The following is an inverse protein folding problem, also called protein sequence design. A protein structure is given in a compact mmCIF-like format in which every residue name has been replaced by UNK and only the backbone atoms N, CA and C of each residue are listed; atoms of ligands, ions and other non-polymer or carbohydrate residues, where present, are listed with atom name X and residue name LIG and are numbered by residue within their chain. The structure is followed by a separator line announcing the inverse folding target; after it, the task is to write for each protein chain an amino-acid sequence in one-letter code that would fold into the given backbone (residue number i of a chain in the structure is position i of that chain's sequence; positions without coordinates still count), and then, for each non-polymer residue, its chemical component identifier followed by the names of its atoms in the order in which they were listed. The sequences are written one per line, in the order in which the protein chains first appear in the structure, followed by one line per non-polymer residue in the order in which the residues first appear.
data_IF_640141909647
#
_entry.id   IF_640141909647
#
_cell.length_a   1.000
_cell.length_b   1.000
_cell.length_c   1.000
_cell.angle_alpha   90.00
_cell.angle_beta   90.00
_cell.angle_gamma   90.00
#
_symmetry.space_group_name_H-M   'P 1'
#
loop_
_entity.id
_entity.type
_entity.pdbx_description
1 polymer ?
2 polymer ?
3 non-polymer ?
4 water ?
#
# COMPACT_ATOMS: atom_id res chain seq x y z
N UNK A 1 3.20 -10.90 1.83
CA UNK A 1 4.16 -10.68 2.92
C UNK A 1 4.94 -11.95 3.23
N UNK A 2 6.26 -11.85 3.14
CA UNK A 2 7.16 -12.94 3.48
C UNK A 2 7.56 -12.82 4.95
N UNK A 3 7.33 -13.88 5.70
CA UNK A 3 7.75 -13.93 7.10
C UNK A 3 6.93 -13.04 8.02
N UNK A 4 5.67 -12.80 7.66
CA UNK A 4 4.80 -11.98 8.49
C UNK A 4 3.86 -12.86 9.29
N UNK A 5 2.90 -12.22 9.94
CA UNK A 5 1.99 -12.88 10.86
C UNK A 5 0.54 -12.67 10.45
N UNK A 6 -0.28 -13.70 10.63
CA UNK A 6 -1.71 -13.57 10.37
C UNK A 6 -2.27 -12.50 11.31
N UNK A 7 -3.04 -11.56 10.78
CA UNK A 7 -3.68 -10.56 11.65
C UNK A 7 -4.86 -11.18 12.38
N UNK A 8 -5.29 -10.54 13.47
CA UNK A 8 -6.58 -10.79 14.05
C UNK A 8 -7.67 -10.37 13.03
N UNK A 9 -8.62 -11.28 12.75
CA UNK A 9 -9.65 -11.01 11.74
C UNK A 9 -10.36 -9.67 11.92
N UNK A 10 -10.35 -8.85 10.86
CA UNK A 10 -11.07 -7.58 10.85
C UNK A 10 -10.47 -6.53 11.79
N UNK A 11 -9.24 -6.78 12.22
CA UNK A 11 -8.50 -5.85 13.07
C UNK A 11 -7.97 -4.65 12.27
N UNK A 12 -8.07 -4.73 10.94
CA UNK A 12 -7.66 -3.65 10.07
C UNK A 12 -8.75 -3.44 9.03
N UNK A 13 -9.88 -2.85 9.48
CA UNK A 13 -11.12 -2.78 8.72
C UNK A 13 -11.05 -1.80 7.51
N UNK A 14 -9.96 -1.03 7.41
CA UNK A 14 -9.70 -0.16 6.25
C UNK A 14 -9.11 -0.90 5.05
N UNK A 15 -8.74 -2.18 5.20
CA UNK A 15 -8.09 -2.94 4.10
C UNK A 15 -9.01 -3.22 2.90
N UNK A 16 -8.47 -2.98 1.70
CA UNK A 16 -9.19 -3.31 0.45
C UNK A 16 -8.33 -4.29 -0.30
N UNK A 17 -8.97 -5.23 -0.98
CA UNK A 17 -8.31 -6.07 -1.94
C UNK A 17 -8.79 -5.64 -3.32
N UNK A 18 -7.87 -5.12 -4.11
CA UNK A 18 -8.15 -4.89 -5.52
C UNK A 18 -7.96 -6.18 -6.34
N UNK A 19 -9.01 -6.62 -7.01
CA UNK A 19 -9.03 -7.90 -7.68
C UNK A 19 -9.50 -7.79 -9.11
N UNK A 20 -8.92 -8.64 -9.95
CA UNK A 20 -9.30 -8.76 -11.34
C UNK A 20 -9.87 -10.14 -11.56
N UNK A 21 -11.14 -10.23 -11.97
CA UNK A 21 -11.78 -11.52 -12.11
C UNK A 21 -11.62 -12.43 -10.89
N UNK A 22 -11.93 -11.91 -9.69
CA UNK A 22 -11.80 -12.69 -8.46
C UNK A 22 -10.39 -12.92 -7.94
N UNK A 23 -9.37 -12.54 -8.71
CA UNK A 23 -7.98 -12.74 -8.32
C UNK A 23 -7.35 -11.46 -7.78
N UNK A 24 -6.86 -11.51 -6.53
CA UNK A 24 -6.16 -10.39 -5.85
C UNK A 24 -4.98 -9.83 -6.66
N UNK A 25 -4.85 -8.51 -6.68
CA UNK A 25 -3.83 -7.84 -7.48
C UNK A 25 -3.00 -6.91 -6.59
N UNK A 26 -3.66 -6.08 -5.79
CA UNK A 26 -2.98 -5.14 -4.95
C UNK A 26 -3.84 -4.88 -3.74
N UNK A 27 -3.25 -4.38 -2.65
CA UNK A 27 -4.04 -3.91 -1.52
C UNK A 27 -4.53 -2.48 -1.79
N UNK A 28 -5.37 -1.99 -0.89
CA UNK A 28 -5.77 -0.59 -0.90
C UNK A 28 -6.13 -0.17 0.51
N UNK A 29 -6.27 1.13 0.72
CA UNK A 29 -6.80 1.63 1.97
C UNK A 29 -8.06 2.48 1.70
N UNK A 30 -9.14 2.11 2.40
CA UNK A 30 -10.36 2.90 2.40
C UNK A 30 -10.09 4.22 3.17
N UNK A 31 -10.16 5.33 2.46
CA UNK A 31 -9.88 6.63 3.07
C UNK A 31 -11.15 7.50 3.11
N UNK A 32 -12.27 6.92 2.69
CA UNK A 32 -13.49 7.65 2.67
C UNK A 32 -14.57 6.62 2.32
N UNK A 33 -15.84 6.85 2.73
CA UNK A 33 -16.91 5.89 2.41
C UNK A 33 -17.07 5.58 0.92
N UNK A 34 -16.54 6.41 0.06
CA UNK A 34 -16.65 6.21 -1.40
C UNK A 34 -15.30 6.04 -2.13
N UNK A 35 -14.17 6.05 -1.39
CA UNK A 35 -12.81 6.10 -2.00
C UNK A 35 -11.80 5.17 -1.35
N UNK A 36 -11.12 4.39 -2.19
CA UNK A 36 -9.95 3.57 -1.78
C UNK A 36 -8.67 4.22 -2.37
N UNK A 37 -7.68 4.44 -1.51
CA UNK A 37 -6.34 4.87 -1.95
C UNK A 37 -5.49 3.65 -2.21
N UNK A 38 -4.80 3.65 -3.34
CA UNK A 38 -3.99 2.49 -3.71
C UNK A 38 -2.83 3.00 -4.53
N UNK A 39 -2.00 2.08 -5.05
CA UNK A 39 -0.86 2.43 -5.89
C UNK A 39 -1.26 2.57 -7.37
N UNK A 40 -0.76 3.62 -8.03
CA UNK A 40 -1.17 3.85 -9.42
C UNK A 40 -0.76 2.69 -10.32
N UNK A 41 0.38 2.06 -10.07
CA UNK A 41 0.86 1.04 -11.03
C UNK A 41 -0.06 -0.16 -11.05
N UNK A 42 -1.00 -0.21 -10.10
CA UNK A 42 -1.97 -1.31 -9.98
C UNK A 42 -3.09 -1.27 -11.03
N UNK A 43 -3.18 -0.18 -11.77
CA UNK A 43 -4.35 0.07 -12.65
C UNK A 43 -4.00 -0.06 -14.10
N UNK A 44 -2.77 -0.49 -14.36
CA UNK A 44 -2.36 -0.94 -15.71
C UNK A 44 -3.22 -2.14 -16.17
N UNK A 45 -4.55 -2.01 -16.03
CA UNK A 45 -5.53 -3.09 -16.28
C UNK A 45 -6.80 -2.59 -17.00
N UNK A 46 -7.51 -3.53 -17.63
CA UNK A 46 -8.89 -3.28 -18.07
C UNK A 46 -9.78 -3.14 -16.85
N UNK A 47 -10.21 -1.90 -16.57
CA UNK A 47 -11.08 -1.59 -15.42
C UNK A 47 -12.39 -2.40 -15.39
N UNK A 48 -12.90 -2.74 -16.57
CA UNK A 48 -14.14 -3.51 -16.72
C UNK A 48 -14.14 -4.79 -15.88
N UNK A 49 -12.94 -5.25 -15.53
CA UNK A 49 -12.75 -6.54 -14.87
C UNK A 49 -12.24 -6.41 -13.43
N UNK A 50 -12.04 -5.18 -12.99
CA UNK A 50 -11.57 -4.91 -11.65
C UNK A 50 -12.73 -4.72 -10.64
N UNK A 51 -12.54 -5.28 -9.46
CA UNK A 51 -13.42 -5.02 -8.32
C UNK A 51 -12.58 -4.66 -7.10
N UNK A 52 -13.21 -3.93 -6.16
CA UNK A 52 -12.68 -3.71 -4.82
C UNK A 52 -13.50 -4.50 -3.78
N UNK A 53 -12.83 -5.30 -2.95
CA UNK A 53 -13.51 -6.10 -1.93
C UNK A 53 -13.07 -5.69 -0.51
N UNK A 54 -14.06 -5.39 0.30
CA UNK A 54 -13.87 -4.87 1.64
C UNK A 54 -14.29 -5.85 2.76
N UNK A 55 -13.68 -5.70 3.92
CA UNK A 55 -14.05 -6.50 5.09
C UNK A 55 -13.55 -7.92 5.06
N UNK A 56 -12.59 -8.19 4.16
CA UNK A 56 -12.04 -9.53 4.01
C UNK A 56 -11.06 -9.85 5.12
N UNK A 57 -10.99 -11.15 5.46
CA UNK A 57 -9.84 -11.70 6.14
C UNK A 57 -9.22 -12.79 5.29
N UNK A 58 -10.02 -13.81 5.03
CA UNK A 58 -9.69 -14.88 4.11
C UNK A 58 -9.99 -14.41 2.71
N UNK A 59 -9.01 -14.60 1.82
CA UNK A 59 -9.11 -14.09 0.47
C UNK A 59 -10.25 -14.76 -0.32
N UNK A 60 -10.38 -16.07 -0.26
CA UNK A 60 -11.53 -16.68 -0.88
C UNK A 60 -12.67 -16.75 0.12
N UNK A 61 -13.52 -15.74 0.04
CA UNK A 61 -14.60 -15.45 0.98
C UNK A 61 -15.30 -14.24 0.35
N UNK A 62 -16.62 -14.03 0.62
CA UNK A 62 -17.33 -12.96 -0.09
C UNK A 62 -16.77 -11.56 0.15
N UNK A 63 -16.74 -11.15 1.42
CA UNK A 63 -16.57 -9.75 1.79
C UNK A 63 -17.64 -8.90 1.14
N UNK A 64 -17.41 -7.59 1.05
CA UNK A 64 -18.34 -6.68 0.39
C UNK A 64 -17.68 -6.09 -0.89
N UNK A 65 -18.30 -6.39 -2.03
CA UNK A 65 -17.72 -6.08 -3.33
C UNK A 65 -18.33 -4.85 -4.02
N UNK A 66 -17.43 -4.00 -4.52
CA UNK A 66 -17.75 -2.77 -5.21
C UNK A 66 -17.17 -2.77 -6.61
N UNK A 67 -17.91 -2.20 -7.56
CA UNK A 67 -17.37 -1.86 -8.85
C UNK A 67 -16.68 -0.51 -8.71
N UNK A 68 -15.82 -0.15 -9.66
CA UNK A 68 -15.05 1.07 -9.62
C UNK A 68 -15.65 2.03 -10.65
N UNK A 69 -16.07 3.20 -10.22
CA UNK A 69 -16.63 4.17 -11.15
C UNK A 69 -15.54 4.97 -11.86
N UNK A 70 -14.42 5.16 -11.17
CA UNK A 70 -13.33 5.98 -11.69
C UNK A 70 -12.06 5.65 -10.97
N UNK A 71 -10.95 5.70 -11.71
CA UNK A 71 -9.61 5.48 -11.20
C UNK A 71 -8.83 6.74 -11.55
N UNK A 72 -8.58 7.55 -10.53
CA UNK A 72 -7.89 8.80 -10.75
C UNK A 72 -6.44 8.60 -10.26
N UNK A 73 -5.51 8.42 -11.21
CA UNK A 73 -4.08 8.39 -10.98
C UNK A 73 -3.57 9.80 -10.70
N UNK A 74 -2.57 9.90 -9.83
CA UNK A 74 -1.97 11.19 -9.54
C UNK A 74 -1.59 11.83 -10.88
N UNK A 75 -1.82 13.16 -11.00
CA UNK A 75 -1.53 13.88 -12.25
C UNK A 75 -0.10 13.74 -12.74
N UNK A 76 0.85 13.53 -11.82
CA UNK A 76 2.26 13.46 -12.19
C UNK A 76 2.85 12.04 -12.00
N UNK A 77 1.97 11.04 -12.07
CA UNK A 77 2.37 9.65 -11.97
C UNK A 77 3.34 9.37 -13.12
N UNK A 78 4.50 8.82 -12.80
CA UNK A 78 5.42 8.35 -13.83
C UNK A 78 5.68 6.89 -13.52
N UNK A 79 5.37 5.98 -14.47
CA UNK A 79 5.54 4.54 -14.23
C UNK A 79 7.01 4.13 -14.30
N UNK A 80 7.30 2.84 -14.14
CA UNK A 80 8.69 2.38 -14.25
C UNK A 80 9.31 2.85 -15.58
N UNK A 81 10.63 3.14 -15.57
CA UNK A 81 11.65 3.04 -14.51
C UNK A 81 11.55 4.02 -13.35
N UNK A 82 11.08 5.24 -13.60
CA UNK A 82 10.89 6.21 -12.52
C UNK A 82 9.52 5.96 -12.01
N UNK A 83 9.36 5.45 -10.80
CA UNK A 83 8.02 5.18 -10.32
C UNK A 83 7.58 6.34 -9.41
N UNK A 84 7.37 7.51 -10.00
CA UNK A 84 7.07 8.69 -9.18
C UNK A 84 5.59 8.90 -8.98
N UNK A 85 5.20 9.35 -7.78
CA UNK A 85 3.81 9.74 -7.48
C UNK A 85 2.90 8.54 -7.71
N UNK A 86 3.27 7.40 -7.11
CA UNK A 86 2.67 6.13 -7.45
C UNK A 86 1.39 5.92 -6.63
N UNK A 87 0.37 6.78 -6.89
CA UNK A 87 -0.88 6.77 -6.16
C UNK A 87 -2.06 6.93 -7.11
N UNK A 88 -3.15 6.21 -6.82
CA UNK A 88 -4.41 6.34 -7.51
C UNK A 88 -5.53 6.33 -6.46
N UNK A 89 -6.59 7.06 -6.73
CA UNK A 89 -7.77 7.03 -5.90
C UNK A 89 -8.89 6.39 -6.73
N UNK A 90 -9.55 5.40 -6.13
CA UNK A 90 -10.58 4.64 -6.81
C UNK A 90 -11.95 4.95 -6.23
N UNK A 91 -12.89 5.32 -7.09
CA UNK A 91 -14.21 5.61 -6.58
C UNK A 91 -15.13 4.42 -6.63
N UNK A 92 -15.68 4.09 -5.47
CA UNK A 92 -16.57 2.95 -5.32
C UNK A 92 -17.90 3.26 -5.97
N UNK A 93 -18.60 2.24 -6.44
CA UNK A 93 -19.90 2.50 -7.09
C UNK A 93 -21.07 2.48 -6.11
N UNK A 94 -20.74 2.49 -4.82
CA UNK A 94 -21.69 2.58 -3.70
C UNK A 94 -21.00 3.37 -2.60
N UNK A 95 -21.56 3.37 -1.40
CA UNK A 95 -21.10 4.24 -0.32
C UNK A 95 -21.02 3.36 0.88
N UNK A 96 -19.82 3.23 1.44
CA UNK A 96 -19.60 2.36 2.60
C UNK A 96 -20.28 2.89 3.88
N UNK A 97 -21.07 2.03 4.53
CA UNK A 97 -21.66 2.33 5.85
C UNK A 97 -20.76 1.73 6.95
N UNK A 98 -20.08 2.60 7.74
CA UNK A 98 -19.05 2.13 8.68
C UNK A 98 -19.59 1.08 9.66
N UNK A 99 -18.87 -0.03 9.76
CA UNK A 99 -19.26 -1.14 10.62
C UNK A 99 -18.01 -1.65 11.32
N UNK A 100 -18.09 -2.82 11.95
CA UNK A 100 -16.94 -3.30 12.75
C UNK A 100 -15.85 -3.93 11.90
N UNK A 101 -16.24 -4.48 10.75
CA UNK A 101 -15.31 -5.13 9.83
C UNK A 101 -14.85 -4.20 8.68
N UNK A 102 -15.59 -3.12 8.42
CA UNK A 102 -15.25 -2.20 7.34
C UNK A 102 -15.34 -0.75 7.82
N UNK A 103 -14.27 0.02 7.69
CA UNK A 103 -14.21 1.40 8.17
C UNK A 103 -13.04 2.20 7.56
N UNK A 104 -13.27 3.46 7.15
CA UNK A 104 -12.15 4.25 6.65
C UNK A 104 -11.05 4.56 7.66
N UNK A 105 -9.82 4.62 7.19
CA UNK A 105 -8.74 5.14 7.99
C UNK A 105 -8.50 6.63 7.67
N UNK A 106 -8.43 7.48 8.70
CA UNK A 106 -8.26 8.91 8.51
C UNK A 106 -6.92 9.28 7.86
N UNK A 107 -6.92 10.34 7.08
CA UNK A 107 -5.69 10.81 6.47
C UNK A 107 -4.90 11.50 7.56
N UNK A 108 -3.58 11.52 7.42
CA UNK A 108 -2.79 12.24 8.40
C UNK A 108 -2.89 13.73 8.13
N UNK A 109 -2.36 14.56 9.01
CA UNK A 109 -2.25 15.99 8.70
C UNK A 109 -1.40 16.12 7.42
N UNK A 110 -1.58 17.20 6.67
CA UNK A 110 -0.71 17.46 5.53
C UNK A 110 0.73 17.80 5.97
N UNK A 111 0.93 18.12 7.24
CA UNK A 111 2.28 18.35 7.73
C UNK A 111 2.88 17.23 8.59
N UNK A 112 2.31 16.03 8.49
CA UNK A 112 2.98 14.87 9.05
C UNK A 112 4.35 14.63 8.40
N UNK A 113 5.37 14.41 9.22
CA UNK A 113 6.64 13.90 8.73
C UNK A 113 6.82 12.44 9.20
N UNK A 114 7.32 11.59 8.32
CA UNK A 114 7.66 10.22 8.74
C UNK A 114 9.18 10.18 8.90
N UNK A 115 9.62 10.46 10.12
CA UNK A 115 11.03 10.50 10.43
C UNK A 115 11.68 9.11 10.43
N UNK A 116 12.94 9.04 10.04
CA UNK A 116 13.76 7.84 10.27
C UNK A 116 13.55 7.30 11.68
N UNK A 117 13.34 6.00 11.81
CA UNK A 117 13.20 5.42 13.13
C UNK A 117 11.76 5.14 13.54
N UNK A 118 10.82 5.84 12.92
CA UNK A 118 9.41 5.62 13.16
C UNK A 118 9.09 4.13 13.00
N UNK A 119 8.43 3.58 14.02
CA UNK A 119 7.92 2.22 14.01
C UNK A 119 6.50 2.18 13.40
N UNK A 120 6.34 1.32 12.40
CA UNK A 120 5.15 1.21 11.58
C UNK A 120 4.88 -0.28 11.33
N UNK A 121 3.77 -0.56 10.65
CA UNK A 121 3.49 -1.90 10.17
C UNK A 121 2.67 -1.76 8.90
N UNK A 122 2.60 -2.84 8.14
CA UNK A 122 1.72 -2.88 6.98
C UNK A 122 1.08 -4.24 6.84
N UNK A 123 0.00 -4.26 6.07
CA UNK A 123 -0.77 -5.45 5.89
C UNK A 123 -1.04 -5.70 4.42
N UNK A 124 -1.12 -6.99 4.09
CA UNK A 124 -1.46 -7.43 2.74
C UNK A 124 -1.60 -8.93 2.57
N UNK A 125 -2.11 -9.31 1.40
CA UNK A 125 -2.29 -10.71 1.03
C UNK A 125 -1.24 -11.15 0.02
N UNK A 126 -0.18 -10.36 -0.16
CA UNK A 126 0.81 -10.68 -1.14
C UNK A 126 1.59 -11.95 -0.86
N UNK A 127 2.46 -12.26 -1.80
CA UNK A 127 3.24 -13.52 -1.77
C UNK A 127 3.90 -13.77 -0.44
N UNK A 128 3.96 -15.06 -0.09
CA UNK A 128 4.56 -15.52 1.18
C UNK A 128 5.98 -16.08 1.00
N UNK A 129 6.35 -16.33 -0.24
CA UNK A 129 7.71 -16.74 -0.58
C UNK A 129 8.03 -16.19 -1.97
N UNK A 130 9.31 -15.94 -2.21
CA UNK A 130 9.79 -15.60 -3.55
C UNK A 130 9.28 -16.65 -4.55
N UNK A 131 8.64 -16.17 -5.62
CA UNK A 131 8.09 -17.03 -6.65
C UNK A 131 6.98 -17.94 -6.16
N UNK A 132 6.33 -17.57 -5.05
CA UNK A 132 5.33 -18.43 -4.43
C UNK A 132 3.94 -18.02 -4.83
N UNK A 133 3.05 -18.06 -3.86
CA UNK A 133 1.65 -17.73 -4.12
C UNK A 133 1.14 -16.74 -3.09
N UNK A 134 -0.03 -16.19 -3.37
CA UNK A 134 -0.65 -15.25 -2.46
C UNK A 134 -0.92 -15.92 -1.14
N UNK A 135 -0.94 -15.14 -0.08
CA UNK A 135 -1.45 -15.58 1.20
C UNK A 135 -2.96 -15.77 1.14
N UNK A 136 -3.42 -16.79 1.83
CA UNK A 136 -4.83 -17.11 1.93
C UNK A 136 -5.51 -16.17 2.92
N UNK A 137 -4.74 -15.67 3.86
CA UNK A 137 -5.27 -14.83 4.95
C UNK A 137 -4.51 -13.49 4.98
N UNK A 138 -5.17 -12.44 5.47
CA UNK A 138 -4.52 -11.15 5.61
C UNK A 138 -3.42 -11.26 6.63
N UNK A 139 -2.22 -10.80 6.26
CA UNK A 139 -1.05 -10.83 7.15
C UNK A 139 -0.46 -9.44 7.41
N UNK A 140 0.45 -9.34 8.37
CA UNK A 140 1.00 -8.07 8.78
C UNK A 140 2.50 -8.20 9.04
N UNK A 141 3.21 -7.08 9.00
CA UNK A 141 4.64 -7.04 9.22
C UNK A 141 5.01 -5.67 9.76
N UNK A 142 5.76 -5.67 10.87
CA UNK A 142 6.37 -4.48 11.46
C UNK A 142 7.47 -3.99 10.58
N UNK A 143 7.46 -2.69 10.32
CA UNK A 143 8.50 -2.08 9.52
C UNK A 143 8.95 -0.83 10.22
N UNK A 144 10.21 -0.49 10.00
CA UNK A 144 10.81 0.70 10.59
C UNK A 144 11.25 1.53 9.41
N UNK A 145 11.10 2.85 9.54
CA UNK A 145 11.52 3.78 8.51
C UNK A 145 13.05 3.99 8.57
N UNK A 146 13.70 3.86 7.41
CA UNK A 146 15.13 4.10 7.29
C UNK A 146 15.46 5.49 6.79
N UNK A 147 16.67 5.95 7.10
CA UNK A 147 17.12 7.26 6.68
C UNK A 147 17.16 7.19 5.16
N UNK A 148 16.46 8.12 4.52
CA UNK A 148 16.41 8.22 3.06
C UNK A 148 17.78 8.39 2.42
N UNK A 149 18.64 9.19 3.03
CA UNK A 149 20.00 9.31 2.51
C UNK A 149 20.75 7.99 2.53
N UNK A 150 20.60 7.21 3.59
CA UNK A 150 21.25 5.91 3.63
C UNK A 150 20.62 4.97 2.61
N UNK A 151 19.30 5.02 2.46
CA UNK A 151 18.64 4.22 1.43
C UNK A 151 19.08 4.57 0.00
N UNK A 152 19.57 5.80 -0.18
CA UNK A 152 19.94 6.32 -1.50
C UNK A 152 21.41 6.02 -1.82
N UNK A 153 22.05 5.35 -0.89
CA UNK A 153 23.41 4.88 -1.06
C UNK A 153 23.59 4.09 -2.38
N UNK A 154 24.75 4.21 -3.02
CA UNK A 154 25.05 3.49 -4.26
C UNK A 154 24.77 1.97 -4.25
N UNK A 155 25.05 1.29 -3.14
CA UNK A 155 24.69 -0.13 -3.07
C UNK A 155 23.24 -0.40 -2.78
N UNK A 156 22.50 0.61 -2.31
CA UNK A 156 21.10 0.45 -2.01
C UNK A 156 20.29 0.99 -3.18
N UNK A 157 19.50 2.04 -3.00
CA UNK A 157 18.71 2.60 -4.12
C UNK A 157 19.42 3.65 -4.99
N UNK A 158 20.72 3.90 -4.74
CA UNK A 158 21.56 4.53 -5.75
C UNK A 158 21.00 5.90 -6.24
N UNK A 159 20.60 6.78 -5.29
CA UNK A 159 20.14 8.14 -5.58
C UNK A 159 18.72 8.27 -6.12
N UNK A 160 17.96 7.19 -6.20
CA UNK A 160 16.70 7.25 -6.94
C UNK A 160 15.44 7.44 -6.09
N UNK A 161 15.59 7.54 -4.77
CA UNK A 161 14.46 7.80 -3.90
C UNK A 161 14.25 9.28 -3.67
N UNK A 162 13.05 9.78 -4.03
CA UNK A 162 12.67 11.18 -3.80
C UNK A 162 12.28 11.45 -2.36
N UNK A 163 12.11 12.73 -2.00
CA UNK A 163 11.67 13.13 -0.64
C UNK A 163 10.26 12.68 -0.26
N UNK A 164 9.49 12.24 -1.26
CA UNK A 164 8.11 11.79 -1.05
C UNK A 164 8.04 10.29 -0.74
N UNK A 165 9.20 9.62 -0.73
CA UNK A 165 9.26 8.16 -0.60
C UNK A 165 9.78 7.73 0.77
N UNK A 166 9.27 6.63 1.30
CA UNK A 166 9.56 6.23 2.67
C UNK A 166 10.26 4.89 2.56
N UNK A 167 11.52 4.85 2.96
CA UNK A 167 12.34 3.64 2.88
C UNK A 167 12.18 2.80 4.15
N UNK A 168 12.05 1.49 4.00
CA UNK A 168 11.53 0.66 5.07
C UNK A 168 12.37 -0.61 5.28
N UNK A 169 12.44 -1.09 6.51
CA UNK A 169 13.07 -2.38 6.82
C UNK A 169 12.36 -3.08 7.94
N UNK A 170 12.21 -4.39 7.75
CA UNK A 170 11.73 -5.34 8.77
C UNK A 170 12.81 -5.60 9.82
N UNK A 171 12.46 -6.26 10.90
CA UNK A 171 13.44 -6.56 11.97
C UNK A 171 14.44 -7.63 11.57
N UNK A 172 14.10 -8.37 10.54
CA UNK A 172 14.90 -9.48 10.11
C UNK A 172 15.06 -9.38 8.63
N UNK A 173 16.14 -9.96 8.15
CA UNK A 173 16.51 -9.98 6.75
C UNK A 173 15.52 -10.77 5.86
N UNK A 174 14.74 -11.64 6.47
CA UNK A 174 13.92 -12.59 5.73
C UNK A 174 12.45 -12.27 5.80
N UNK A 175 12.16 -11.02 6.10
CA UNK A 175 10.81 -10.56 6.20
C UNK A 175 10.74 -9.39 5.28
N UNK A 176 9.71 -9.35 4.43
CA UNK A 176 9.54 -8.26 3.44
C UNK A 176 8.13 -8.36 2.81
N UNK A 177 7.52 -7.22 2.43
CA UNK A 177 6.32 -7.32 1.60
C UNK A 177 6.72 -7.95 0.28
N UNK A 178 5.78 -8.55 -0.45
CA UNK A 178 6.15 -9.10 -1.75
C UNK A 178 4.97 -8.87 -2.74
N UNK A 179 4.98 -9.51 -3.91
CA UNK A 179 4.01 -9.21 -4.95
C UNK A 179 2.56 -9.39 -4.45
N UNK A 180 1.72 -8.35 -4.65
CA UNK A 180 0.35 -8.34 -4.15
C UNK A 180 0.20 -7.40 -2.99
N UNK A 181 1.33 -6.92 -2.45
CA UNK A 181 1.33 -6.13 -1.21
C UNK A 181 1.26 -4.62 -1.46
N UNK A 182 1.69 -4.19 -2.66
CA UNK A 182 1.58 -2.76 -3.05
C UNK A 182 0.15 -2.23 -3.01
N UNK A 183 0.00 -0.93 -2.75
CA UNK A 183 -1.32 -0.34 -2.58
C UNK A 183 -1.80 -0.28 -1.14
N UNK A 184 -1.34 -1.23 -0.33
CA UNK A 184 -1.75 -1.33 1.05
C UNK A 184 -1.11 -0.23 1.87
N UNK A 185 -1.72 0.09 3.02
CA UNK A 185 -1.28 1.22 3.84
C UNK A 185 -0.10 0.90 4.78
N UNK A 186 0.77 1.87 4.98
CA UNK A 186 1.73 1.84 6.08
C UNK A 186 1.16 2.72 7.20
N UNK A 187 0.94 2.13 8.39
CA UNK A 187 0.49 2.90 9.56
C UNK A 187 1.62 3.00 10.59
N UNK A 188 1.85 4.20 11.09
CA UNK A 188 2.96 4.43 12.01
C UNK A 188 2.54 4.97 13.37
N UNK A 189 3.43 4.85 14.34
CA UNK A 189 3.17 5.29 15.71
C UNK A 189 2.17 4.47 16.52
N UNK A 190 2.06 4.82 17.81
CA UNK A 190 1.14 4.19 18.77
C UNK A 190 -0.32 4.36 18.33
N UNK A 191 -0.64 5.55 17.77
CA UNK A 191 -1.98 5.84 17.25
C UNK A 191 -2.28 5.17 15.92
N UNK A 192 -1.29 4.45 15.38
CA UNK A 192 -1.40 3.72 14.11
C UNK A 192 -2.02 4.58 13.02
N UNK A 193 -1.32 5.67 12.72
CA UNK A 193 -1.76 6.72 11.80
C UNK A 193 -1.32 6.34 10.39
N UNK A 194 -2.14 6.65 9.41
CA UNK A 194 -1.82 6.33 8.02
C UNK A 194 -0.64 7.18 7.59
N UNK A 195 0.44 6.56 7.13
CA UNK A 195 1.63 7.34 6.70
C UNK A 195 2.14 7.04 5.29
N UNK A 196 1.78 5.91 4.71
CA UNK A 196 2.26 5.61 3.37
C UNK A 196 1.42 4.58 2.65
N UNK A 197 1.68 4.43 1.35
CA UNK A 197 1.05 3.41 0.53
C UNK A 197 2.23 2.70 -0.13
N UNK A 198 2.32 1.42 0.12
CA UNK A 198 3.42 0.66 -0.45
C UNK A 198 3.48 0.74 -1.97
N UNK A 199 4.70 0.80 -2.51
CA UNK A 199 4.92 1.03 -3.95
C UNK A 199 5.73 -0.12 -4.59
N UNK A 200 7.00 -0.27 -4.18
CA UNK A 200 7.98 -1.10 -4.89
C UNK A 200 9.14 -1.64 -4.06
N UNK A 201 9.80 -2.67 -4.60
CA UNK A 201 11.06 -3.18 -4.07
C UNK A 201 11.93 -3.50 -5.30
N UNK A 202 12.78 -4.54 -5.22
CA UNK A 202 13.46 -5.05 -6.41
C UNK A 202 12.80 -6.39 -6.73
N UNK A 203 13.23 -7.07 -7.80
CA UNK A 203 12.58 -8.32 -8.20
C UNK A 203 12.58 -9.37 -7.06
N UNK A 204 13.65 -9.39 -6.26
CA UNK A 204 13.69 -10.31 -5.11
C UNK A 204 13.24 -9.53 -3.88
N UNK A 205 12.18 -10.00 -3.22
CA UNK A 205 11.52 -9.27 -2.16
C UNK A 205 12.34 -9.00 -0.92
N UNK A 206 13.17 -9.97 -0.55
CA UNK A 206 14.02 -9.89 0.65
C UNK A 206 15.46 -9.40 0.34
N UNK A 207 15.71 -8.91 -0.87
CA UNK A 207 17.02 -8.33 -1.25
C UNK A 207 17.33 -7.24 -0.22
N UNK A 208 18.35 -7.44 0.61
CA UNK A 208 18.67 -6.44 1.62
C UNK A 208 19.24 -5.13 1.05
N UNK A 209 19.71 -5.19 -0.20
CA UNK A 209 20.27 -4.00 -0.79
C UNK A 209 19.22 -3.21 -1.57
N UNK A 210 17.97 -3.68 -1.54
CA UNK A 210 16.84 -2.99 -2.14
C UNK A 210 15.63 -3.01 -1.19
N UNK A 211 15.68 -2.16 -0.14
CA UNK A 211 14.63 -2.18 0.85
C UNK A 211 13.30 -1.74 0.20
N UNK A 212 12.17 -2.26 0.71
CA UNK A 212 10.86 -1.83 0.21
C UNK A 212 10.63 -0.33 0.44
N UNK A 213 9.82 0.27 -0.44
CA UNK A 213 9.48 1.67 -0.33
C UNK A 213 8.02 1.95 -0.55
N UNK A 214 7.54 2.86 0.28
CA UNK A 214 6.15 3.30 0.24
C UNK A 214 6.15 4.77 -0.14
N UNK A 215 5.07 5.16 -0.80
CA UNK A 215 4.84 6.56 -1.06
C UNK A 215 4.28 7.18 0.25
N UNK A 216 4.93 8.23 0.77
CA UNK A 216 4.35 9.00 1.89
C UNK A 216 2.99 9.65 1.54
N UNK A 217 2.01 9.52 2.44
CA UNK A 217 0.69 10.07 2.24
C UNK A 217 0.61 11.59 2.43
N UNK A 218 1.37 12.11 3.41
CA UNK A 218 1.16 13.49 3.87
C UNK A 218 1.28 14.56 2.75
N UNK A 219 2.31 14.45 1.87
CA UNK A 219 2.40 15.45 0.77
C UNK A 219 1.28 15.37 -0.28
N UNK A 220 0.43 14.35 -0.21
CA UNK A 220 -0.61 14.15 -1.21
C UNK A 220 -2.00 14.42 -0.65
N UNK A 221 -2.06 14.70 0.65
CA UNK A 221 -3.31 14.90 1.35
C UNK A 221 -4.24 15.97 0.73
N UNK A 222 -3.66 17.05 0.23
CA UNK A 222 -4.50 18.09 -0.37
C UNK A 222 -5.03 17.66 -1.73
N UNK A 223 -4.20 16.98 -2.54
CA UNK A 223 -4.70 16.33 -3.76
C UNK A 223 -5.83 15.38 -3.42
N UNK A 224 -5.64 14.55 -2.39
CA UNK A 224 -6.64 13.56 -2.04
C UNK A 224 -7.94 14.27 -1.68
N UNK A 225 -7.84 15.38 -0.95
CA UNK A 225 -9.03 16.11 -0.49
C UNK A 225 -9.72 16.77 -1.68
N UNK A 226 -8.94 17.35 -2.60
CA UNK A 226 -9.52 17.87 -3.82
C UNK A 226 -10.25 16.79 -4.61
N UNK A 227 -9.64 15.62 -4.77
CA UNK A 227 -10.24 14.59 -5.60
C UNK A 227 -11.52 14.10 -4.97
N UNK A 228 -11.47 13.72 -3.69
CA UNK A 228 -12.63 13.23 -2.92
C UNK A 228 -13.71 14.29 -2.67
N UNK A 229 -13.38 15.56 -2.89
CA UNK A 229 -14.28 16.69 -2.66
C UNK A 229 -14.58 16.94 -1.19
N UNK A 230 -13.66 16.55 -0.32
CA UNK A 230 -13.88 16.74 1.09
C UNK A 230 -12.70 17.51 1.63
N UNK A 231 -12.84 18.84 1.64
CA UNK A 231 -11.75 19.77 2.00
C UNK A 231 -11.07 19.55 3.38
N UNK B 2 18.75 1.24 -11.79
CA UNK B 2 18.71 -0.21 -12.16
C UNK B 2 17.26 -0.74 -12.31
N UNK B 3 16.67 -1.25 -11.22
CA UNK B 3 15.40 -1.97 -11.31
C UNK B 3 14.45 -1.78 -10.13
N UNK B 4 13.59 -0.77 -10.22
CA UNK B 4 12.38 -0.70 -9.40
C UNK B 4 11.37 -1.69 -9.92
N UNK B 5 10.89 -2.57 -9.05
CA UNK B 5 9.91 -3.57 -9.41
C UNK B 5 8.70 -3.32 -8.55
N UNK B 6 7.58 -2.92 -9.19
CA UNK B 6 6.35 -2.67 -8.43
C UNK B 6 5.99 -3.89 -7.56
N UNK B 7 5.64 -3.66 -6.30
CA UNK B 7 5.14 -4.74 -5.46
C UNK B 7 3.72 -5.16 -5.83
X LIG C 1 -0.95 -18.98 3.91
X LIG C 1 -1.80 -18.45 4.97
X LIG C 1 0.29 -18.19 3.83
X LIG C 1 -0.57 -20.37 4.17
X LIG C 1 -1.63 -18.91 2.61
X LIG D 1 -11.13 -0.42 -19.27
X LIG D 1 -12.19 0.52 -18.93
X LIG D 1 -9.94 -0.10 -18.48
X LIG D 1 -11.61 -1.77 -18.99
X LIG D 1 -10.78 -0.34 -20.68
X LIG E 1 -20.06 -8.67 -9.67
X LIG E 1 -20.40 -8.02 -10.95
X LIG E 1 -20.19 -7.69 -8.60
X LIG E 1 -20.93 -10.10 -9.42
X LIG E 1 -18.58 -9.40 -9.77
X LIG F 1 17.11 -9.48 -10.25
X LIG F 1 16.37 -9.67 -8.97
X LIG F 1 17.97 -8.31 -10.08
X LIG F 1 17.97 -10.67 -10.51
X LIG F 1 16.10 -9.26 -11.32
X LIG G 1 4.04 7.71 19.12
X LIG G 1 3.69 8.03 20.60
X LIG G 1 4.01 6.25 18.88
X LIG G 1 2.91 8.33 18.14
X LIG G 1 5.43 8.22 18.79
#
# INVERSE_FOLDING_TARGET
IIGGREVIPHSRPYMASLQRNGSHLCGGVLVHPKWVLTAAHCLAQRMAQLRLVLGLHTLDSPGLTFHIKAAIQHPRYKPVPALENDLALLQLDGKVKPSRTIRPLALPSKRQVVAAGTRCSMAGWGLTHQGGRLSRVLRELDLQVLDTRMCNNSRFWNGSLSPSMVCLAADSKDQAPCKGDSGGPLVCGKGRVLAGVLSFSSRVCTDIFKPPVATAVAPYVSWIRKVTGRSALEHHHHHH
SSGKVPL
SO4 S O1 O2 O3 O4
SO4 S O1 O2 O3 O4
SO4 S O1 O2 O3 O4
SO4 S O1 O2 O3 O4
SO4 S O1 O2 O3 O4
#
